data_IF_012863612646
#
_entry.id   IF_012863612646
#
_cell.length_a   1.000
_cell.length_b   1.000
_cell.length_c   1.000
_cell.angle_alpha   90.00
_cell.angle_beta   90.00
_cell.angle_gamma   90.00
#
_symmetry.space_group_name_H-M   'P 1'
#
loop_
_entity.id
_entity.type
_entity.pdbx_description
1 polymer ?
#
# COMPACT_ATOMS: atom_id res chain seq x y z
N UNK A 1 -35.73 2.33 35.47
CA UNK A 1 -35.09 1.88 34.62
C UNK A 1 -34.85 3.01 33.30
N UNK A 2 -35.26 4.37 33.87
CA UNK A 2 -35.02 5.20 32.88
C UNK A 2 -33.27 6.19 33.39
N UNK A 3 -32.71 5.74 34.36
CA UNK A 3 -31.49 5.88 34.30
C UNK A 3 -30.60 4.81 33.84
N UNK A 4 -30.91 4.11 33.44
CA UNK A 4 -30.14 3.21 32.84
C UNK A 4 -30.31 3.35 31.36
N UNK A 5 -30.50 3.86 30.75
CA UNK A 5 -30.97 4.86 29.25
C UNK A 5 -29.82 6.09 29.31
N UNK A 6 -30.25 7.07 30.33
CA UNK A 6 -28.93 8.41 30.07
C UNK A 6 -27.49 8.06 30.22
N UNK A 7 -27.66 6.83 31.03
CA UNK A 7 -26.37 6.47 30.90
C UNK A 7 -25.59 5.42 29.63
N UNK A 8 -26.54 5.41 29.20
CA UNK A 8 -25.75 4.44 27.52
C UNK A 8 -25.93 5.46 26.85
N UNK A 9 -26.64 7.05 26.81
CA UNK A 9 -26.72 8.31 25.54
C UNK A 9 -25.42 9.10 25.93
N UNK A 10 -24.67 8.95 26.97
CA UNK A 10 -23.55 9.34 26.95
C UNK A 10 -21.98 8.72 27.28
N UNK A 11 -22.16 7.84 25.96
CA UNK A 11 -21.09 7.05 25.85
C UNK A 11 -19.29 7.57 25.20
N UNK A 12 -19.36 8.77 25.17
CA UNK A 12 -18.50 9.57 24.81
C UNK A 12 -17.89 10.51 26.12
N UNK A 13 -18.68 10.20 27.15
CA UNK A 13 -18.37 10.89 28.06
C UNK A 13 -17.53 10.23 28.97
N UNK A 14 -18.52 9.19 29.21
CA UNK A 14 -17.89 7.91 29.83
C UNK A 14 -16.38 7.60 28.82
N UNK A 15 -16.13 7.84 27.68
CA UNK A 15 -14.78 7.21 27.36
C UNK A 15 -13.70 7.88 27.37
N UNK A 16 -14.10 9.17 27.63
CA UNK A 16 -13.12 10.83 27.61
C UNK A 16 -12.44 10.39 29.31
N UNK A 17 -13.20 10.01 30.26
CA UNK A 17 -13.03 10.19 31.66
C UNK A 17 -12.34 9.07 32.04
N UNK A 18 -12.53 7.79 31.02
CA UNK A 18 -11.46 6.42 31.37
C UNK A 18 -10.18 6.73 31.07
N UNK A 19 -10.05 7.57 29.84
CA UNK A 19 -8.77 8.25 28.80
C UNK A 19 -8.20 9.00 29.91
N UNK A 20 -8.78 9.53 30.49
CA UNK A 20 -7.90 11.09 31.77
C UNK A 20 -7.66 10.34 33.08
N UNK A 21 -7.75 9.28 33.25
CA UNK A 21 -7.79 8.68 34.60
C UNK A 21 -6.33 8.58 34.56
N UNK A 22 -5.86 8.82 35.65
CA UNK A 22 -4.17 8.76 36.30
C UNK A 22 -4.03 8.11 37.30
N UNK A 23 -2.66 7.36 37.45
CA UNK A 23 -3.09 6.30 38.47
C UNK A 23 -1.62 7.52 39.83
N UNK A 24 -1.70 6.58 40.71
CA UNK A 24 -1.29 6.96 42.19
C UNK A 24 -0.04 8.08 41.75
N UNK A 25 1.02 7.96 40.39
CA UNK A 25 1.82 8.65 40.36
C UNK A 25 1.64 10.14 39.48
N UNK A 26 0.52 9.89 38.81
CA UNK A 26 -0.13 11.15 38.34
C UNK A 26 -0.04 10.59 36.33
N UNK A 27 0.27 9.63 36.56
CA UNK A 27 0.55 8.87 34.72
C UNK A 27 -0.94 8.32 34.20
N UNK A 28 -1.46 8.78 32.65
CA UNK A 28 -2.30 8.12 32.25
C UNK A 28 -1.76 6.72 31.36
N UNK A 29 -2.88 5.39 31.52
CA UNK A 29 -2.86 4.23 30.86
C UNK A 29 -2.04 4.64 29.54
N UNK A 30 -2.27 5.33 28.37
CA UNK A 30 -1.33 5.92 27.47
C UNK A 30 -0.33 5.98 27.62
N UNK A 31 -0.07 7.24 28.73
CA UNK A 31 1.88 7.66 28.81
C UNK A 31 2.31 6.43 29.40
N UNK A 32 2.09 5.08 30.44
CA UNK A 32 2.50 4.85 30.37
C UNK A 32 2.96 3.21 29.48
N UNK A 33 1.92 3.16 28.69
CA UNK A 33 1.72 1.88 27.52
C UNK A 33 2.84 2.91 26.66
N UNK A 34 3.06 4.07 25.83
CA UNK A 34 4.21 4.93 25.32
C UNK A 34 5.39 4.33 26.04
N UNK A 35 5.54 4.70 27.06
CA UNK A 35 6.84 4.75 27.79
C UNK A 35 7.17 3.40 27.73
N UNK A 36 6.59 2.16 27.86
CA UNK A 36 6.90 0.95 28.38
C UNK A 36 7.52 0.05 26.86
N UNK A 37 6.47 -0.02 25.83
CA UNK A 37 6.87 -0.01 24.45
C UNK A 37 7.54 0.94 23.62
N UNK A 38 8.14 2.39 24.15
CA UNK A 38 8.98 2.75 23.21
C UNK A 38 10.05 2.09 22.44
N UNK A 39 10.95 0.91 23.24
CA UNK A 39 11.80 0.29 22.28
C UNK A 39 11.11 -0.22 21.07
N UNK A 40 9.88 -0.82 21.19
CA UNK A 40 9.47 -1.67 20.50
C UNK A 40 9.14 -0.73 19.18
N UNK A 41 8.53 0.16 19.35
CA UNK A 41 8.24 1.10 18.99
C UNK A 41 9.69 1.85 17.70
N UNK A 42 10.72 1.80 18.35
CA UNK A 42 12.01 2.48 17.26
C UNK A 42 12.78 0.66 16.86
N UNK A 43 12.16 -0.31 17.66
CA UNK A 43 12.65 -1.52 16.36
C UNK A 43 11.91 -1.76 15.57
N UNK A 44 10.55 -1.35 15.78
CA UNK A 44 8.94 -1.46 14.44
C UNK A 44 9.52 -0.26 13.35
N UNK A 45 10.04 1.02 13.66
CA UNK A 45 10.44 2.16 12.78
C UNK A 45 11.69 1.64 12.09
N UNK A 46 12.85 0.80 12.84
CA UNK A 46 14.12 0.49 12.03
C UNK A 46 13.75 -0.73 11.07
N UNK A 47 13.09 -1.59 11.27
CA UNK A 47 12.81 -2.74 10.60
C UNK A 47 11.73 -2.31 9.23
N UNK A 48 11.25 -1.21 9.66
CA UNK A 48 10.22 -1.18 8.46
C UNK A 48 11.10 -0.52 7.74
N UNK A 49 11.90 0.54 8.15
CA UNK A 49 13.08 1.65 7.35
C UNK A 49 13.61 0.28 6.11
N UNK A 50 14.30 -0.24 7.05
CA UNK A 50 15.20 -1.48 6.00
C UNK A 50 14.54 -2.28 5.46
N UNK A 51 13.16 -2.92 5.97
CA UNK A 51 12.71 -3.46 4.56
C UNK A 51 11.88 -2.51 3.41
N UNK A 52 11.16 -1.52 3.87
CA UNK A 52 11.23 -0.51 3.12
C UNK A 52 12.02 -0.18 1.68
N UNK A 53 13.32 -0.27 2.35
CA UNK A 53 14.82 0.12 1.48
C UNK A 53 14.71 -1.29 0.33
N UNK A 54 14.90 -2.33 1.21
CA UNK A 54 15.09 -3.70 -0.26
C UNK A 54 13.51 -3.63 -0.94
N UNK A 55 12.47 -2.99 -0.59
CA UNK A 55 11.48 -3.47 -1.63
C UNK A 55 11.35 -1.99 -2.14
N UNK A 56 11.71 -1.23 -2.44
CA UNK A 56 11.56 -0.23 -2.90
C UNK A 56 13.05 -0.25 -4.12
N UNK A 57 13.69 -1.59 -4.13
CA UNK A 57 14.71 -1.86 -5.01
C UNK A 57 13.98 -2.57 -5.89
N UNK A 58 13.32 -3.79 -5.37
CA UNK A 58 12.07 -4.91 -6.13
C UNK A 58 11.35 -4.13 -6.58
N UNK A 59 10.82 -3.72 -6.51
CA UNK A 59 9.78 -2.02 -6.95
C UNK A 59 10.35 -1.70 -8.31
N UNK A 60 11.46 -0.95 -8.14
CA UNK A 60 11.79 0.18 -9.20
C UNK A 60 12.44 -0.53 -10.05
N UNK A 61 13.07 -2.40 -9.63
CA UNK A 61 13.23 -3.24 -11.05
C UNK A 61 12.12 -3.74 -11.49
N UNK A 62 11.10 -3.73 -10.73
CA UNK A 62 9.83 -4.42 -11.60
C UNK A 62 9.01 -3.14 -12.39
N UNK A 63 9.41 -2.15 -11.77
CA UNK A 63 8.72 -0.72 -12.68
C UNK A 63 9.68 -0.63 -13.90
N UNK A 64 10.98 -0.69 -13.89
CA UNK A 64 11.37 -1.06 -15.42
C UNK A 64 11.45 -1.57 -16.40
N UNK A 65 11.36 -2.74 -15.49
CA UNK A 65 11.02 -4.08 -16.61
C UNK A 65 9.92 -3.93 -17.33
N UNK A 66 8.90 -3.53 -16.31
CA UNK A 66 6.96 -3.20 -16.95
C UNK A 66 7.29 -2.11 -17.57
N UNK A 67 8.46 -0.79 -17.62
CA UNK A 67 8.38 0.12 -18.57
C UNK A 67 8.42 -0.20 -20.17
N UNK A 68 9.65 -0.99 -20.17
CA UNK A 68 10.22 -1.66 -20.98
C UNK A 68 9.46 -2.10 -21.74
N UNK A 69 8.87 -3.35 -21.09
CA UNK A 69 8.09 -3.89 -21.87
C UNK A 69 7.14 -3.53 -22.34
N UNK A 70 6.41 -2.45 -22.47
CA UNK A 70 5.38 -1.02 -22.45
C UNK A 70 5.48 -0.74 -23.73
N UNK A 71 6.69 -0.68 -24.30
CA UNK A 71 7.48 -0.25 -25.75
C UNK A 71 8.02 -1.25 -26.34
N UNK A 72 8.35 -2.32 -25.97
CA UNK A 72 8.93 -3.74 -26.52
C UNK A 72 8.48 -4.81 -25.81
N UNK A 73 6.98 -4.63 -26.72
CA UNK A 73 5.86 -5.63 -26.62
C UNK A 73 6.09 -6.94 -27.29
N UNK A 74 6.26 -8.26 -26.34
CA UNK A 74 5.95 -9.64 -27.14
C UNK A 74 6.12 -9.59 -28.44
N UNK A 75 6.79 -10.16 -29.20
CA UNK A 75 6.46 -10.62 -30.57
C UNK A 75 7.00 -9.19 -31.30
N UNK A 76 7.00 -7.87 -30.57
CA UNK A 76 7.42 -6.81 -31.53
C UNK A 76 5.86 -6.02 -32.31
N UNK A 77 6.09 -5.48 -33.02
CA UNK A 77 5.10 -4.23 -33.74
C UNK A 77 4.83 -4.69 -35.57
N UNK A 78 3.96 -4.36 -36.26
CA UNK A 78 3.85 -4.62 -37.44
C UNK A 78 5.01 -3.38 -38.05
N UNK A 79 5.64 -3.83 -39.29
CA UNK A 79 6.74 -2.67 -39.73
C UNK A 79 6.78 -3.40 -41.08
N UNK A 80 5.35 -2.62 -41.74
CA UNK A 80 5.25 -2.55 -43.16
C UNK A 80 5.04 -1.43 -42.96
N UNK A 81 5.85 -0.69 -43.99
CA UNK A 81 5.21 1.13 -44.48
C UNK A 81 4.38 1.01 -45.81
N UNK A 82 3.83 -0.22 -46.30
CA UNK A 82 2.79 -0.15 -47.25
C UNK A 82 1.20 -0.26 -46.62
N UNK A 83 1.30 -0.91 -45.26
CA UNK A 83 0.28 -1.52 -44.69
C UNK A 83 -0.52 -0.94 -43.51
N UNK A 84 -1.88 -0.30 -43.48
CA UNK A 84 -2.72 0.69 -42.75
C UNK A 84 -2.53 0.07 -40.98
N UNK A 85 -1.61 -0.66 -40.78
CA UNK A 85 -1.52 -1.60 -39.37
C UNK A 85 0.10 -1.24 -39.13
N UNK A 86 0.60 -0.93 -40.04
CA UNK A 86 2.30 -0.14 -39.16
C UNK A 86 1.89 0.44 -38.23
N UNK A 87 3.26 0.03 -37.08
CA UNK A 87 3.10 0.45 -35.55
C UNK A 87 2.51 -0.77 -34.77
N UNK A 88 1.28 -1.42 -35.20
CA UNK A 88 0.75 -2.27 -34.58
C UNK A 88 1.24 -3.37 -33.93
N UNK A 89 1.00 -3.80 -32.57
CA UNK A 89 1.49 -5.04 -32.06
C UNK A 89 0.89 -5.99 -32.87
N UNK A 90 1.78 -7.30 -32.87
CA UNK A 90 1.89 -8.63 -34.30
C UNK A 90 0.61 -9.14 -33.31
N UNK A 91 0.28 -9.12 -32.10
CA UNK A 91 -0.85 -9.92 -31.33
C UNK A 91 -1.91 -9.23 -30.89
N UNK A 92 -2.15 -8.30 -31.37
CA UNK A 92 -2.98 -7.20 -30.87
C UNK A 92 -4.40 -8.35 -31.47
N UNK A 93 -5.22 -8.05 -30.20
CA UNK A 93 -6.64 -8.87 -30.40
C UNK A 93 -6.59 -10.03 -30.13
N UNK A 94 -5.44 -10.93 -29.87
CA UNK A 94 -5.00 -11.95 -28.99
C UNK A 94 -5.34 -11.98 -27.28
N UNK A 95 -5.84 -13.04 -26.78
CA UNK A 95 -6.05 -12.85 -25.35
C UNK A 95 -4.78 -12.93 -24.57
N UNK A 96 -3.68 -13.21 -25.00
CA UNK A 96 -2.56 -13.49 -24.94
C UNK A 96 -1.69 -11.97 -24.48
N UNK A 97 -2.23 -11.27 -25.51
CA UNK A 97 -1.76 -9.64 -25.35
C UNK A 97 -2.47 -9.21 -24.07
N UNK A 98 -3.91 -9.08 -24.28
CA UNK A 98 -4.61 -8.48 -23.17
C UNK A 98 -4.02 -8.73 -21.75
N UNK A 99 -4.01 -10.36 -21.39
CA UNK A 99 -3.42 -10.62 -20.09
C UNK A 99 -2.11 -10.47 -19.82
N UNK A 100 -1.37 -10.08 -20.75
CA UNK A 100 -0.06 -9.47 -20.93
C UNK A 100 -0.19 -7.88 -20.55
N UNK A 101 -0.49 -6.95 -21.22
CA UNK A 101 -1.06 -5.98 -21.16
C UNK A 101 -1.85 -5.28 -19.57
N UNK A 102 -2.59 -5.67 -19.43
CA UNK A 102 -3.44 -5.94 -17.97
C UNK A 102 -2.09 -6.37 -16.76
N UNK A 103 -1.43 -7.71 -16.68
CA UNK A 103 -0.38 -7.94 -16.26
C UNK A 103 0.91 -6.90 -15.70
N UNK A 104 1.09 -6.19 -17.11
CA UNK A 104 2.06 -5.12 -17.12
C UNK A 104 1.71 -3.97 -16.35
N UNK A 105 0.55 -3.43 -16.52
CA UNK A 105 -0.14 -2.62 -16.46
C UNK A 105 0.06 -2.42 -14.43
N UNK A 106 -0.73 -3.92 -14.51
CA UNK A 106 -0.71 -4.00 -12.70
C UNK A 106 0.60 -3.89 -12.00
N UNK A 107 1.76 -4.61 -12.37
CA UNK A 107 2.68 -4.60 -11.70
C UNK A 107 3.49 -3.33 -12.27
N UNK A 108 3.40 -2.25 -12.87
CA UNK A 108 3.73 -1.06 -12.36
C UNK A 108 2.79 0.15 -11.77
N UNK A 109 1.49 -0.49 -11.89
CA UNK A 109 0.74 0.27 -10.43
C UNK A 109 1.09 -0.42 -8.89
N UNK A 110 1.25 -1.81 -8.91
CA UNK A 110 2.21 -2.55 -7.48
C UNK A 110 3.10 -1.83 -7.40
N UNK A 111 4.17 -1.66 -8.27
CA UNK A 111 5.41 -1.09 -7.46
C UNK A 111 5.69 0.42 -7.33
N UNK A 112 4.89 1.29 -8.00
CA UNK A 112 4.38 3.26 -7.21
C UNK A 112 3.60 3.14 -5.42
N UNK A 113 2.82 2.01 -5.75
CA UNK A 113 2.38 1.97 -4.09
C UNK A 113 3.26 1.41 -3.38
#
# INVERSE_FOLDING_TARGET
>A
MLLAFHEIENPTLVKINYKARRNKNGNTAQSIFTEEHKELVKEGEEWMKDTSGSCMLVAALIAAVAFAAAFTVPGGNISDSHSSKNGTPVFLGKTSFTVFAVANAFAFFSSIT
#
